data_IF_266274932896
#
_entry.id   IF_266274932896
#
_cell.length_a   1.000
_cell.length_b   1.000
_cell.length_c   1.000
_cell.angle_alpha   90.00
_cell.angle_beta   90.00
_cell.angle_gamma   90.00
#
_symmetry.space_group_name_H-M   'P 1'
#
loop_
_entity.id
_entity.type
_entity.pdbx_description
1 polymer ?
#
# COMPACT_ATOMS: atom_id res chain seq x y z
N UNK A 1 9.45 -60.04 44.60
CA UNK A 1 9.02 -59.14 43.45
C UNK A 1 8.11 -58.73 43.79
N UNK A 2 8.21 -57.42 43.62
CA UNK A 2 6.75 -56.66 43.89
C UNK A 2 7.27 -55.37 43.35
N UNK A 3 7.17 -54.75 41.56
CA UNK A 3 7.20 -53.56 41.22
C UNK A 3 6.18 -53.20 41.24
N UNK A 4 6.31 -52.00 42.58
CA UNK A 4 5.33 -51.23 43.31
C UNK A 4 5.21 -50.07 41.61
N UNK A 5 4.03 -49.96 41.11
CA UNK A 5 3.63 -49.09 39.47
C UNK A 5 4.36 -47.40 40.26
N UNK A 6 5.42 -46.89 38.87
CA UNK A 6 5.81 -46.39 38.38
C UNK A 6 4.73 -44.80 38.35
N UNK A 7 3.91 -44.80 38.59
CA UNK A 7 2.55 -44.48 38.20
C UNK A 7 2.56 -42.59 38.66
N UNK A 8 3.31 -41.78 39.64
CA UNK A 8 3.98 -40.95 39.82
C UNK A 8 4.59 -40.22 39.26
N UNK A 9 5.42 -40.95 38.69
CA UNK A 9 6.46 -40.56 37.86
C UNK A 9 6.43 -40.36 36.34
N UNK A 10 5.53 -40.95 35.89
CA UNK A 10 4.36 -41.32 34.30
C UNK A 10 3.30 -39.46 34.70
N UNK A 11 3.24 -39.48 36.09
CA UNK A 11 2.33 -38.22 36.06
C UNK A 11 2.92 -36.48 35.99
N UNK A 12 3.92 -36.85 37.00
CA UNK A 12 5.02 -35.47 37.01
C UNK A 12 5.35 -35.23 35.44
N UNK A 13 6.05 -36.46 34.85
CA UNK A 13 6.25 -36.32 33.61
C UNK A 13 5.11 -35.52 32.38
N UNK A 14 4.15 -36.20 32.51
CA UNK A 14 2.99 -35.41 31.85
C UNK A 14 2.27 -34.47 32.40
N UNK A 15 3.05 -34.06 33.30
CA UNK A 15 2.69 -32.94 33.74
C UNK A 15 3.39 -31.53 33.66
N UNK A 16 4.60 -32.28 33.82
CA UNK A 16 5.65 -30.86 32.80
C UNK A 16 5.91 -31.19 31.36
N UNK A 17 5.30 -32.36 30.68
CA UNK A 17 5.13 -31.92 29.09
C UNK A 17 3.93 -31.29 29.10
N UNK A 18 2.97 -30.68 29.57
CA UNK A 18 1.91 -29.97 29.35
C UNK A 18 2.26 -28.55 30.06
N UNK A 19 2.51 -28.30 31.04
CA UNK A 19 3.46 -27.19 31.17
C UNK A 19 4.45 -26.38 31.12
N UNK A 20 5.66 -27.52 30.47
CA UNK A 20 6.70 -26.91 30.02
C UNK A 20 6.39 -25.95 28.08
N UNK A 21 5.22 -26.79 27.46
CA UNK A 21 4.99 -25.95 26.40
C UNK A 21 4.50 -24.85 26.38
N UNK A 22 3.91 -23.97 27.52
CA UNK A 22 3.29 -23.09 27.65
C UNK A 22 4.29 -21.89 27.60
N UNK A 23 5.44 -22.37 28.53
CA UNK A 23 6.44 -21.00 28.93
C UNK A 23 7.47 -21.11 27.72
N UNK A 24 7.64 -22.08 26.80
CA UNK A 24 8.90 -22.24 25.81
C UNK A 24 8.20 -21.06 24.94
N UNK A 25 6.42 -21.19 24.71
CA UNK A 25 6.09 -19.98 23.86
C UNK A 25 5.95 -18.55 24.27
N UNK A 26 5.59 -18.08 25.57
CA UNK A 26 6.03 -17.08 25.98
C UNK A 26 7.60 -16.36 25.86
N UNK A 27 7.99 -17.48 26.08
CA UNK A 27 9.86 -16.92 26.24
C UNK A 27 10.07 -16.69 24.48
N UNK A 28 9.83 -17.35 23.94
CA UNK A 28 10.06 -17.00 21.84
C UNK A 28 9.03 -15.88 21.76
N UNK A 29 7.90 -15.81 21.99
CA UNK A 29 7.16 -14.77 21.64
C UNK A 29 8.03 -12.95 22.64
N UNK A 30 8.68 -13.45 23.83
CA UNK A 30 9.03 -12.09 24.07
C UNK A 30 10.54 -11.91 23.57
N UNK A 31 11.55 -13.30 22.97
CA UNK A 31 12.52 -12.90 22.74
C UNK A 31 12.85 -12.44 21.25
N UNK A 32 13.04 -11.61 20.67
CA UNK A 32 13.07 -10.93 19.16
C UNK A 32 12.13 -11.29 18.20
N UNK A 33 11.00 -11.16 17.83
CA UNK A 33 10.57 -10.58 16.80
C UNK A 33 11.18 -9.36 16.82
N UNK A 34 11.62 -8.82 15.98
CA UNK A 34 11.54 -7.45 15.52
C UNK A 34 10.34 -6.81 15.24
N UNK A 35 9.84 -6.38 15.64
CA UNK A 35 8.54 -5.59 15.13
C UNK A 35 8.45 -5.01 13.85
N UNK A 36 7.51 -5.72 13.07
CA UNK A 36 7.63 -5.41 11.80
C UNK A 36 7.52 -3.77 11.61
N UNK A 37 8.81 -2.91 11.53
CA UNK A 37 8.73 -1.91 11.53
C UNK A 37 7.85 -1.21 10.53
N UNK A 38 6.49 -0.94 11.51
CA UNK A 38 5.33 -0.49 11.04
C UNK A 38 5.68 0.49 10.31
N UNK A 39 6.02 0.70 8.93
CA UNK A 39 5.90 1.35 8.05
C UNK A 39 4.87 2.00 7.86
N UNK A 40 4.54 3.30 8.24
CA UNK A 40 3.49 3.68 7.72
C UNK A 40 3.02 4.17 7.07
N UNK A 41 1.85 3.75 6.33
CA UNK A 41 1.31 4.56 5.04
C UNK A 41 1.55 6.21 5.18
N UNK A 42 2.53 6.89 4.43
CA UNK A 42 2.61 8.45 4.92
C UNK A 42 1.54 9.02 5.22
N UNK A 43 1.71 9.79 6.19
CA UNK A 43 0.93 10.62 6.60
C UNK A 43 0.20 11.95 5.47
N UNK A 44 1.20 12.00 4.46
CA UNK A 44 0.55 12.66 3.82
C UNK A 44 0.30 12.06 2.43
N UNK A 45 -1.08 11.80 1.33
CA UNK A 45 -1.42 11.07 0.08
C UNK A 45 -0.43 11.94 -0.94
N UNK A 46 -0.24 13.24 -0.82
CA UNK A 46 0.63 13.81 -1.80
C UNK A 46 2.02 13.40 -1.27
N UNK A 47 3.11 12.86 -2.33
CA UNK A 47 4.44 12.70 -1.50
C UNK A 47 5.36 13.23 -2.91
N UNK A 48 6.31 13.59 -2.68
CA UNK A 48 7.83 13.67 -3.95
C UNK A 48 8.54 13.05 -4.12
N UNK A 49 8.85 11.97 -3.97
CA UNK A 49 8.91 10.49 -4.05
C UNK A 49 8.62 9.15 -4.28
N UNK A 50 9.17 8.24 -4.56
CA UNK A 50 8.33 6.81 -5.37
C UNK A 50 8.69 6.46 -3.88
N UNK A 51 7.79 5.65 -3.89
CA UNK A 51 7.74 4.71 -2.41
C UNK A 51 8.70 3.59 -2.87
N UNK A 52 9.20 3.11 -1.99
CA UNK A 52 9.95 1.90 -1.42
C UNK A 52 8.79 0.41 -2.18
N UNK A 53 9.62 -0.39 -3.15
CA UNK A 53 8.68 -1.70 -3.33
C UNK A 53 7.74 -2.15 -2.31
N UNK A 54 8.80 -2.60 -1.02
CA UNK A 54 7.68 -3.13 0.03
C UNK A 54 6.87 -2.24 0.64
N UNK A 55 6.87 -0.83 0.08
CA UNK A 55 5.88 0.06 0.97
C UNK A 55 4.45 0.21 -0.21
N UNK A 56 5.06 0.25 -1.36
CA UNK A 56 4.25 0.41 -2.75
C UNK A 56 3.72 -0.65 -2.62
N UNK A 57 3.66 -2.43 -2.53
CA UNK A 57 3.22 -3.05 -2.51
C UNK A 57 1.95 -3.27 -1.07
N UNK A 58 2.66 -3.15 0.48
CA UNK A 58 1.37 -2.85 1.63
C UNK A 58 0.28 -1.98 1.14
N UNK A 59 0.68 -0.59 0.15
CA UNK A 59 -0.06 0.53 -0.38
C UNK A 59 -1.54 0.07 -1.30
N UNK A 60 -0.89 -0.72 -2.07
CA UNK A 60 -1.51 -1.77 -3.35
C UNK A 60 -2.81 -2.71 -2.31
N UNK A 61 -2.17 -3.12 -1.65
CA UNK A 61 -2.63 -4.36 -1.20
C UNK A 61 -4.00 -3.44 -0.38
N UNK A 62 -3.37 -2.64 0.81
CA UNK A 62 -4.59 -2.15 1.19
C UNK A 62 -5.56 -1.26 0.85
N UNK A 63 -5.65 -1.23 -0.82
CA UNK A 63 -6.86 -0.88 -1.77
C UNK A 63 -6.63 0.65 -2.28
N UNK A 64 -5.40 1.15 -2.24
CA UNK A 64 -4.77 2.38 -2.21
C UNK A 64 -4.85 2.19 -3.57
N UNK A 65 -4.33 3.45 -4.94
CA UNK A 65 -4.32 3.71 -6.33
C UNK A 65 -3.26 4.32 -5.90
N UNK A 66 -2.05 4.31 -6.61
CA UNK A 66 -0.86 4.98 -6.79
C UNK A 66 -0.89 5.64 -7.95
N UNK A 67 -1.03 6.86 -8.02
CA UNK A 67 -0.54 7.89 -9.14
C UNK A 67 0.51 8.39 -9.16
N UNK A 68 1.75 8.21 -10.00
CA UNK A 68 3.11 8.76 -10.04
C UNK A 68 2.85 9.44 -11.34
N UNK A 69 3.41 10.99 -11.03
CA UNK A 69 3.80 11.84 -11.60
C UNK A 69 4.82 11.94 -12.25
N UNK A 70 5.89 11.81 -13.47
CA UNK A 70 7.14 11.73 -13.86
C UNK A 70 6.79 13.16 -14.40
N UNK A 71 7.70 14.25 -14.54
CA UNK A 71 8.03 15.25 -14.96
C UNK A 71 9.13 15.80 -15.44
N UNK A 72 9.16 16.26 -16.29
CA UNK A 72 10.82 16.95 -16.57
C UNK A 72 10.68 18.65 -16.26
N UNK A 73 11.92 19.23 -15.95
CA UNK A 73 12.02 20.76 -15.71
C UNK A 73 11.50 21.73 -16.84
N UNK A 74 11.55 21.02 -18.17
CA UNK A 74 10.83 22.30 -19.03
C UNK A 74 9.68 21.70 -19.19
N UNK A 75 8.70 20.98 -18.71
CA UNK A 75 7.48 20.33 -18.54
C UNK A 75 6.54 22.34 -17.90
N UNK A 76 5.81 22.28 -18.87
CA UNK A 76 4.76 23.70 -18.32
C UNK A 76 3.49 22.94 -18.00
N UNK A 77 3.53 21.92 -16.97
CA UNK A 77 2.35 21.31 -16.30
C UNK A 77 1.77 21.36 -14.89
N UNK A 78 2.36 22.37 -14.80
CA UNK A 78 1.50 23.27 -13.39
C UNK A 78 0.12 23.28 -13.17
N UNK A 79 -0.21 23.64 -14.05
CA UNK A 79 -1.92 23.84 -13.98
C UNK A 79 -2.03 22.22 -14.04
N UNK A 80 -1.84 21.28 -15.08
CA UNK A 80 -2.18 20.22 -14.95
C UNK A 80 -1.94 19.34 -13.59
N UNK A 81 -0.91 19.35 -12.69
CA UNK A 81 -0.46 18.99 -11.51
C UNK A 81 -1.36 19.37 -10.46
N UNK A 82 -1.72 20.59 -10.44
CA UNK A 82 -2.40 21.24 -9.61
C UNK A 82 -4.42 20.80 -10.03
N UNK A 83 -4.60 20.40 -11.12
CA UNK A 83 -5.36 18.94 -11.36
C UNK A 83 -5.61 18.26 -10.74
N UNK A 84 -4.47 17.29 -11.16
CA UNK A 84 -4.35 15.81 -10.24
C UNK A 84 -4.25 15.71 -8.52
N UNK A 85 -3.57 17.22 -8.10
CA UNK A 85 -3.67 17.25 -6.94
C UNK A 85 -5.00 17.27 -6.14
N UNK A 86 -6.13 17.98 -7.17
CA UNK A 86 -7.25 18.38 -6.96
C UNK A 86 -7.84 17.01 -6.93
N UNK A 87 -7.88 16.21 -8.40
CA UNK A 87 -8.74 14.83 -7.98
C UNK A 87 -8.09 13.89 -6.66
N UNK A 88 -6.59 14.01 -6.28
CA UNK A 88 -6.73 13.35 -4.93
C UNK A 88 -7.43 13.61 -3.93
N UNK A 89 -7.44 15.12 -4.18
CA UNK A 89 -8.39 15.58 -2.76
C UNK A 89 -9.97 15.65 -2.95
N UNK A 90 -10.60 14.98 -3.82
CA UNK A 90 -12.31 14.55 -3.78
C UNK A 90 -12.54 13.21 -4.53
N UNK A 91 -11.42 12.17 -5.03
CA UNK A 91 -11.39 11.28 -5.31
C UNK A 91 -11.36 9.89 -4.37
N UNK A 92 -13.18 10.66 -3.64
CA UNK A 92 -13.52 9.25 -2.29
C UNK A 92 -13.51 8.04 -3.08
N UNK A 93 -13.67 6.68 -1.97
CA UNK A 93 -14.34 5.70 -1.98
C UNK A 93 -15.46 6.05 -1.90
N UNK A 94 -16.74 5.14 -1.93
CA UNK A 94 -18.31 5.56 -2.10
C UNK A 94 -18.36 5.68 0.24
N UNK A 95 -17.54 5.23 0.37
CA UNK A 95 -17.70 5.48 2.25
C UNK A 95 -16.74 6.59 2.59
N UNK A 96 -16.72 7.51 2.01
CA UNK A 96 -15.61 8.54 2.07
C UNK A 96 -14.40 9.28 2.39
N UNK A 97 -13.46 7.72 1.83
CA UNK A 97 -12.14 7.48 2.20
C UNK A 97 -11.60 8.12 1.37
N UNK A 98 -10.09 8.41 1.18
CA UNK A 98 -9.46 8.73 0.65
C UNK A 98 -8.79 7.20 0.14
N UNK A 99 -8.61 7.17 -1.27
CA UNK A 99 -7.97 6.21 -2.21
C UNK A 99 -6.72 6.47 -2.73
N UNK A 100 -6.60 7.49 -3.42
CA UNK A 100 -5.28 7.70 -4.46
C UNK A 100 -4.21 8.62 -3.18
N UNK A 101 -2.77 7.94 -3.78
CA UNK A 101 -2.14 8.54 -3.41
C UNK A 101 -1.46 9.14 -4.48
N UNK A 102 -0.53 10.07 -4.14
CA UNK A 102 -0.07 10.82 -5.19
C UNK A 102 1.56 10.87 -5.03
N UNK A 103 2.21 10.54 -6.09
CA UNK A 103 3.76 10.75 -6.36
C UNK A 103 4.05 11.61 -6.98
N UNK A 104 4.46 12.62 -6.76
CA UNK A 104 5.14 13.91 -7.70
C UNK A 104 6.99 13.64 -7.87
N UNK A 105 7.46 13.20 -8.77
CA UNK A 105 8.43 12.81 -9.37
C UNK A 105 9.33 13.55 -10.64
N UNK A 106 10.14 14.94 -10.08
CA UNK A 106 10.58 15.83 -11.30
C UNK A 106 11.67 14.46 -11.61
N UNK A 107 12.07 14.74 -13.03
CA UNK A 107 12.95 13.51 -13.52
C UNK A 107 13.96 14.25 -14.51
N UNK A 108 15.15 14.09 -14.70
CA UNK A 108 15.94 15.06 -15.33
C UNK A 108 15.64 14.91 -17.28
N UNK A 109 15.15 13.59 -17.56
CA UNK A 109 14.29 13.18 -18.64
C UNK A 109 13.55 11.91 -18.55
N UNK A 110 12.73 11.69 -19.24
CA UNK A 110 11.70 10.52 -19.84
C UNK A 110 12.04 9.44 -20.59
N UNK A 111 12.08 8.22 -20.37
CA UNK A 111 12.01 7.69 -21.62
C UNK A 111 11.30 7.30 -22.81
N UNK A 112 9.88 8.64 -22.84
CA UNK A 112 8.91 8.66 -23.47
C UNK A 112 9.40 9.77 -24.25
N UNK A 113 8.89 10.07 -25.48
CA UNK A 113 8.28 11.13 -26.19
C UNK A 113 7.65 12.13 -25.55
N UNK A 114 8.00 12.93 -24.62
CA UNK A 114 7.13 13.99 -23.94
C UNK A 114 7.79 14.58 -22.56
N UNK A 115 7.44 15.50 -21.92
CA UNK A 115 7.70 16.33 -21.03
C UNK A 115 7.04 15.56 -19.72
N UNK A 116 6.27 14.71 -19.52
CA UNK A 116 5.38 13.77 -18.43
C UNK A 116 4.59 12.53 -18.70
N UNK A 117 4.76 12.11 -18.01
CA UNK A 117 4.46 10.66 -17.84
C UNK A 117 3.42 10.24 -16.80
N UNK A 118 2.37 9.53 -16.84
CA UNK A 118 1.65 9.51 -15.58
C UNK A 118 1.54 8.20 -15.51
N UNK A 119 1.69 7.34 -14.45
CA UNK A 119 1.56 5.95 -14.02
C UNK A 119 0.81 5.58 -12.64
N UNK A 120 -0.37 5.35 -13.32
CA UNK A 120 -2.00 4.63 -12.08
C UNK A 120 -0.93 3.30 -12.04
N UNK A 121 -1.24 3.08 -10.82
CA UNK A 121 -1.08 1.51 -10.35
C UNK A 121 -2.65 0.99 -9.11
N UNK A 122 -2.78 -0.20 -9.46
CA UNK A 122 -3.75 -0.27 -8.14
C UNK A 122 -3.68 -2.12 -8.32
N UNK A 123 -4.48 -2.72 -7.41
CA UNK A 123 -4.52 -4.11 -7.23
C UNK A 123 -5.19 -4.77 -8.42
N UNK A 124 -5.98 -3.50 -9.01
CA UNK A 124 -6.45 -4.44 -10.28
C UNK A 124 -5.93 -4.24 -11.60
N UNK A 125 -4.92 -3.75 -11.56
CA UNK A 125 -4.39 -3.25 -12.76
C UNK A 125 -3.35 -1.98 -12.78
N UNK A 126 -2.74 -1.66 -13.54
CA UNK A 126 -1.61 -0.50 -13.88
C UNK A 126 -2.11 0.01 -15.53
N UNK A 127 -1.85 1.22 -15.37
CA UNK A 127 -1.72 1.84 -16.66
C UNK A 127 -0.52 3.03 -17.15
N UNK A 128 0.06 3.68 -18.27
CA UNK A 128 0.73 4.45 -18.33
C UNK A 128 0.50 5.71 -19.32
N UNK A 129 0.19 6.50 -18.84
CA UNK A 129 -0.31 7.52 -19.99
C UNK A 129 0.58 8.83 -20.08
N UNK A 130 0.70 9.29 -21.29
CA UNK A 130 1.43 10.32 -21.61
C UNK A 130 0.79 11.40 -22.69
N UNK A 131 -0.05 11.63 -21.63
CA UNK A 131 -1.42 12.88 -22.16
C UNK A 131 -1.09 13.93 -20.86
N UNK A 132 -1.87 15.18 -20.73
CA UNK A 132 -2.30 15.97 -20.14
C UNK A 132 -3.46 15.95 -19.82
N UNK A 133 -4.48 14.84 -20.75
CA UNK A 133 -5.72 15.10 -20.80
C UNK A 133 -6.19 14.59 -19.46
N UNK A 134 -7.11 15.32 -18.88
CA UNK A 134 -7.68 15.04 -17.20
C UNK A 134 -9.24 13.77 -17.83
N UNK A 135 -9.75 14.11 -18.81
CA UNK A 135 -10.61 12.95 -18.82
C UNK A 135 -10.14 11.38 -19.31
N UNK A 136 -8.92 11.78 -19.55
CA UNK A 136 -8.55 10.58 -20.02
C UNK A 136 -7.71 9.51 -18.50
N UNK A 137 -7.29 10.34 -17.53
CA UNK A 137 -6.52 10.17 -16.06
C UNK A 137 -7.55 9.42 -15.23
N UNK A 138 -9.34 10.00 -15.09
CA UNK A 138 -10.13 10.21 -14.81
C UNK A 138 -10.85 8.76 -15.08
N UNK A 139 -11.13 8.43 -16.71
CA UNK A 139 -11.43 7.81 -16.89
C UNK A 139 -10.62 6.37 -16.42
N UNK A 140 -8.99 6.43 -16.62
CA UNK A 140 -8.34 5.18 -16.00
C UNK A 140 -8.48 4.88 -14.69
N UNK A 141 -8.52 5.73 -14.17
CA UNK A 141 -8.70 5.63 -12.74
C UNK A 141 -9.97 5.20 -11.74
N UNK A 142 -11.07 5.43 -13.10
CA UNK A 142 -12.74 5.20 -12.83
C UNK A 142 -12.37 3.61 -12.97
N UNK A 143 -11.79 2.99 -13.79
CA UNK A 143 -11.52 1.79 -14.08
C UNK A 143 -10.77 0.70 -13.57
N UNK A 144 -9.68 1.47 -13.10
CA UNK A 144 -8.85 0.34 -11.94
C UNK A 144 -8.61 0.65 -10.54
N UNK A 145 -9.57 1.52 -10.30
CA UNK A 145 -9.64 1.63 -8.52
C UNK A 145 -10.36 0.79 -8.45
N UNK A 146 -10.33 0.18 -6.97
CA UNK A 146 -11.47 -0.68 -6.22
C UNK A 146 -12.39 -0.57 -6.06
N UNK A 147 -12.76 0.98 -5.18
CA UNK A 147 -13.99 1.54 -4.98
C UNK A 147 -13.99 2.78 -5.50
N UNK A 148 -14.59 2.99 -6.60
CA UNK A 148 -13.96 4.35 -8.09
C UNK A 148 -15.69 5.08 -7.08
N UNK A 149 -15.36 6.50 -6.83
CA UNK A 149 -16.42 7.58 -6.94
C UNK A 149 -17.53 7.29 -7.68
N UNK A 150 -19.02 7.00 -7.62
CA UNK A 150 -19.95 7.28 -8.05
C UNK A 150 -19.91 8.65 -9.00
N UNK A 151 -19.99 9.83 -8.14
CA UNK A 151 -20.13 11.23 -8.66
C UNK A 151 -18.66 11.57 -9.87
N UNK A 152 -18.12 10.80 -9.91
CA UNK A 152 -16.79 11.13 -10.69
C UNK A 152 -16.85 10.50 -11.80
N UNK A 153 -17.16 8.54 -11.76
CA UNK A 153 -17.32 7.78 -12.81
C UNK A 153 -18.72 7.76 -13.31
N UNK A 154 -19.98 8.03 -12.93
CA UNK A 154 -21.06 7.60 -13.65
C UNK A 154 -21.32 9.45 -14.73
N UNK A 155 -20.66 10.19 -14.59
CA UNK A 155 -20.21 11.31 -16.04
C UNK A 155 -19.28 11.14 -16.65
N UNK A 156 -18.54 10.15 -16.82
CA UNK A 156 -17.68 9.61 -17.91
C UNK A 156 -18.59 8.91 -19.17
#
# INVERSE_FOLDING_TARGET
MARKKNKTLWVLLVTFLMFGSSLGYVLWFRGATPQPQEQKIPESLIVNFSLPQDTEARVLQSGFTIVRLLYTPDCNCSDFIKKVENIQQHFNTTGGYKQILLEEIPVDSLNTTGTISIEVRSLRGEAILNTTDEQVLITKLCNITWDPPVEYCLKI
#
